data_IF_235574563765
#
_entry.id   IF_235574563765
#
_cell.length_a   1.000
_cell.length_b   1.000
_cell.length_c   1.000
_cell.angle_alpha   90.00
_cell.angle_beta   90.00
_cell.angle_gamma   90.00
#
_symmetry.space_group_name_H-M   'P 1'
#
loop_
_entity.id
_entity.type
_entity.pdbx_description
1 polymer ?
#
# COMPACT_ATOMS: atom_id res chain seq x y z
N UNK A 1 -8.17 44.06 11.71
CA UNK A 1 -8.17 43.39 12.90
C UNK A 1 -7.29 42.47 11.70
N UNK A 2 -6.22 42.26 11.98
CA UNK A 2 -5.73 41.11 11.33
C UNK A 2 -6.24 39.88 12.21
N UNK A 3 -7.23 38.58 12.28
CA UNK A 3 -7.07 37.78 12.58
C UNK A 3 -5.96 37.31 12.31
N UNK A 4 -5.50 36.57 13.35
CA UNK A 4 -4.54 35.51 13.51
C UNK A 4 -5.35 34.34 13.33
N UNK A 5 -4.87 34.25 11.98
CA UNK A 5 -5.69 32.46 11.62
C UNK A 5 -5.14 31.61 12.55
N UNK A 6 -5.69 31.15 13.25
CA UNK A 6 -5.66 29.73 14.11
C UNK A 6 -4.58 28.80 12.86
N UNK A 7 -3.22 29.23 12.42
CA UNK A 7 -2.63 28.17 11.86
C UNK A 7 -2.77 27.52 12.50
N UNK A 8 -3.58 26.40 11.62
CA UNK A 8 -3.60 24.91 11.63
C UNK A 8 -1.92 24.51 11.65
N UNK A 9 -1.55 24.39 13.14
CA UNK A 9 -0.28 23.56 13.35
C UNK A 9 -0.27 22.22 13.23
N UNK A 10 0.81 21.68 12.21
CA UNK A 10 0.83 19.91 11.92
C UNK A 10 0.74 19.81 13.99
N UNK A 11 -0.18 18.36 14.10
CA UNK A 11 -0.58 17.43 15.19
C UNK A 11 1.28 17.37 16.20
N UNK A 12 1.60 17.78 16.88
CA UNK A 12 2.45 17.13 17.80
C UNK A 12 2.88 15.98 17.55
N UNK A 13 4.29 15.57 17.15
CA UNK A 13 4.78 14.38 17.16
C UNK A 13 4.50 13.49 15.67
N UNK A 14 3.68 14.27 14.72
CA UNK A 14 3.45 14.29 13.46
C UNK A 14 4.62 13.19 12.90
N UNK A 15 6.17 13.93 12.88
CA UNK A 15 7.25 13.54 12.47
C UNK A 15 8.03 11.71 12.73
N UNK A 16 7.62 11.65 13.78
CA UNK A 16 7.87 10.42 14.94
C UNK A 16 6.64 9.64 14.65
N UNK A 17 5.34 9.72 14.29
CA UNK A 17 4.42 8.93 14.07
C UNK A 17 4.89 7.95 13.41
N UNK A 18 4.58 6.64 13.72
CA UNK A 18 4.85 5.62 12.76
C UNK A 18 3.40 5.42 11.80
N UNK A 19 3.45 4.62 10.81
CA UNK A 19 2.76 4.39 9.84
C UNK A 19 1.75 3.23 10.41
N UNK A 20 0.34 3.56 10.03
CA UNK A 20 -0.56 3.07 10.37
C UNK A 20 -1.79 3.30 10.41
N UNK A 21 -2.94 2.70 11.40
CA UNK A 21 -4.60 3.87 11.36
C UNK A 21 -4.34 4.74 12.05
N UNK A 22 -3.92 5.25 12.78
CA UNK A 22 -3.64 6.34 13.69
C UNK A 22 -2.87 7.27 12.95
N UNK A 23 -1.80 7.20 11.94
CA UNK A 23 -1.26 8.25 11.14
C UNK A 23 -2.55 8.43 9.65
N UNK A 24 -3.01 7.38 9.57
CA UNK A 24 -4.31 7.77 8.31
C UNK A 24 -5.09 8.85 8.88
N UNK A 25 -5.32 8.54 10.04
CA UNK A 25 -6.04 9.37 11.10
C UNK A 25 -6.09 10.24 10.73
N UNK A 26 -4.97 10.81 11.63
CA UNK A 26 -4.27 12.34 11.84
C UNK A 26 -4.14 12.60 10.27
N UNK A 27 -3.38 12.43 9.09
CA UNK A 27 -2.97 13.06 7.60
C UNK A 27 -4.25 13.17 7.14
N UNK A 28 -6.11 12.31 7.53
CA UNK A 28 -6.85 13.18 7.13
C UNK A 28 -7.53 14.07 7.63
N UNK A 29 -6.94 14.83 8.78
CA UNK A 29 -7.56 15.80 8.79
C UNK A 29 -6.75 17.06 8.71
N UNK A 30 -5.45 16.45 8.32
CA UNK A 30 -4.49 17.91 7.73
C UNK A 30 -4.75 19.04 6.72
N UNK A 31 -4.83 20.22 6.82
CA UNK A 31 -5.92 21.18 5.58
C UNK A 31 -4.17 21.61 5.25
N UNK A 32 -3.70 21.07 4.10
CA UNK A 32 -2.58 21.39 3.58
C UNK A 32 -2.33 23.16 3.01
N UNK A 33 -3.33 23.91 3.63
CA UNK A 33 -3.67 24.72 2.63
C UNK A 33 -3.26 26.08 3.48
N UNK A 34 -3.34 25.41 4.42
CA UNK A 34 -3.20 26.69 6.03
C UNK A 34 -1.23 26.34 6.41
N UNK A 35 -0.60 25.02 5.85
CA UNK A 35 0.44 24.89 6.40
C UNK A 35 1.86 25.83 5.45
N UNK A 36 2.89 26.18 6.27
CA UNK A 36 3.88 26.60 5.50
C UNK A 36 5.30 26.08 5.17
N UNK A 37 5.81 26.04 4.44
CA UNK A 37 7.17 25.11 3.41
C UNK A 37 7.47 24.39 4.33
N UNK A 38 8.26 24.62 5.50
CA UNK A 38 8.51 23.32 6.62
C UNK A 38 8.28 22.74 7.00
N UNK A 39 6.30 22.40 7.18
CA UNK A 39 5.69 21.80 7.53
C UNK A 39 5.15 20.96 6.56
N UNK A 40 4.58 21.68 5.31
CA UNK A 40 4.82 21.07 4.16
C UNK A 40 5.33 19.62 4.05
N UNK A 41 6.53 19.97 4.42
CA UNK A 41 7.93 19.30 4.33
C UNK A 41 7.53 17.86 5.21
N UNK A 42 7.15 17.93 6.07
CA UNK A 42 6.90 17.17 7.12
C UNK A 42 5.60 16.53 6.82
N UNK A 43 4.70 16.96 6.65
CA UNK A 43 3.35 15.92 5.91
C UNK A 43 3.86 15.42 5.43
N UNK A 44 4.73 15.56 3.71
CA UNK A 44 4.84 15.02 2.80
C UNK A 44 5.61 13.70 3.30
N UNK A 45 6.54 13.86 4.23
CA UNK A 45 7.13 12.76 4.78
C UNK A 45 6.43 11.55 5.20
N UNK A 46 5.47 12.41 6.53
CA UNK A 46 4.85 11.08 6.84
C UNK A 46 3.81 10.35 5.71
N UNK A 47 3.52 11.45 5.09
CA UNK A 47 2.79 10.66 3.79
C UNK A 47 3.33 9.51 2.90
N UNK A 48 4.32 9.85 2.79
CA UNK A 48 5.16 8.69 2.08
C UNK A 48 5.40 7.32 2.98
N UNK A 49 5.56 8.11 4.68
CA UNK A 49 5.84 6.49 5.43
C UNK A 49 4.44 5.85 5.35
N UNK A 50 3.01 6.60 5.25
CA UNK A 50 2.09 5.68 5.81
C UNK A 50 1.82 5.20 4.00
N UNK A 51 2.20 5.72 2.94
CA UNK A 51 1.81 5.15 1.68
C UNK A 51 2.73 3.83 1.62
N UNK A 52 4.12 4.07 2.02
CA UNK A 52 4.91 2.86 1.69
C UNK A 52 3.71 1.94 2.78
N UNK A 53 3.83 1.72 3.75
CA UNK A 53 3.02 0.88 4.83
C UNK A 53 1.66 0.26 3.80
N UNK A 54 1.17 1.09 3.29
CA UNK A 54 -0.05 0.66 2.43
C UNK A 54 0.21 -0.09 1.43
N UNK A 55 1.33 -0.24 0.64
CA UNK A 55 1.92 -0.74 -0.54
C UNK A 55 1.96 -1.83 0.07
N UNK A 56 3.06 -2.18 1.42
CA UNK A 56 3.59 -3.19 1.57
C UNK A 56 2.11 -4.06 2.17
N UNK A 57 0.88 -3.84 2.55
CA UNK A 57 -0.45 -4.12 3.14
C UNK A 57 -0.76 -4.91 1.67
N UNK A 58 -0.72 -4.00 0.78
CA UNK A 58 -1.67 -4.34 -0.85
C UNK A 58 -0.48 -5.79 -1.23
N UNK A 59 0.87 -5.99 -1.17
CA UNK A 59 1.80 -6.76 -1.63
C UNK A 59 1.58 -7.52 -0.99
N UNK A 60 0.95 -8.05 0.66
CA UNK A 60 0.36 -9.35 0.76
C UNK A 60 -0.57 -9.61 0.83
N UNK A 61 -1.48 -8.07 0.39
CA UNK A 61 -2.55 -9.31 -0.25
C UNK A 61 -3.13 -9.84 -1.33
N UNK A 62 -2.07 -9.22 -2.40
CA UNK A 62 -1.38 -10.02 -3.67
C UNK A 62 -0.86 -11.15 -3.57
N UNK A 63 -0.25 -11.30 -2.72
CA UNK A 63 0.30 -12.49 -2.33
C UNK A 63 -0.69 -13.61 -1.67
N UNK A 64 -1.47 -13.18 -0.88
CA UNK A 64 -2.51 -13.98 -0.54
C UNK A 64 -3.87 -14.29 -1.83
N UNK A 65 -3.86 -13.66 -2.48
CA UNK A 65 -4.90 -13.75 -3.40
C UNK A 65 -4.35 -14.77 -4.34
N UNK A 66 -3.29 -14.93 -4.72
CA UNK A 66 -2.34 -15.94 -5.15
C UNK A 66 -1.69 -17.29 -4.90
N UNK A 67 -1.83 -17.25 -3.29
CA UNK A 67 -2.49 -19.06 -2.50
C UNK A 67 -3.39 -18.92 -2.83
N UNK A 68 -4.57 -18.33 -2.49
CA UNK A 68 -5.81 -18.64 -3.02
C UNK A 68 -6.58 -19.56 -4.09
N UNK A 69 -5.72 -18.59 -5.05
CA UNK A 69 -6.25 -19.29 -6.61
C UNK A 69 -5.36 -20.56 -6.74
N UNK A 70 -3.89 -20.81 -6.03
CA UNK A 70 -3.41 -22.08 -6.21
C UNK A 70 -3.66 -23.25 -5.48
N UNK A 71 -4.76 -23.39 -4.25
CA UNK A 71 -5.62 -23.87 -3.57
C UNK A 71 -6.58 -23.96 -3.93
N UNK A 72 -7.77 -23.10 -4.62
CA UNK A 72 -8.76 -23.62 -5.74
C UNK A 72 -7.89 -24.21 -6.63
N UNK A 73 -7.31 -23.93 -7.53
CA UNK A 73 -7.13 -24.70 -8.76
C UNK A 73 -6.26 -25.94 -8.85
N UNK A 74 -5.29 -26.06 -7.70
CA UNK A 74 -5.04 -27.85 -7.22
C UNK A 74 -6.11 -28.45 -7.06
N UNK A 75 -7.10 -28.28 -6.43
CA UNK A 75 -8.42 -28.89 -6.84
C UNK A 75 -9.02 -29.58 -7.74
N UNK A 76 -8.31 -28.66 -9.09
CA UNK A 76 -8.67 -29.45 -9.99
C UNK A 76 -7.79 -30.04 -11.12
N UNK A 77 -8.22 -31.37 -11.19
CA UNK A 77 -6.84 -32.21 -11.85
C UNK A 77 -6.25 -32.15 -13.52
N UNK A 78 -5.53 -31.86 -13.79
CA UNK A 78 -4.99 -31.24 -14.77
C UNK A 78 -4.48 -29.83 -15.06
N UNK A 79 -4.56 -29.23 -13.89
CA UNK A 79 -4.07 -27.89 -14.02
C UNK A 79 -2.64 -28.08 -13.58
N UNK A 80 -1.73 -27.25 -14.61
CA UNK A 80 -0.26 -27.01 -14.16
C UNK A 80 0.15 -25.72 -13.55
N UNK A 81 1.46 -25.60 -13.02
CA UNK A 81 1.47 -24.53 -12.32
C UNK A 81 1.47 -22.87 -12.89
N UNK A 82 2.46 -23.39 -13.99
CA UNK A 82 1.83 -22.06 -15.11
C UNK A 82 0.76 -21.11 -15.56
N UNK A 83 -0.62 -22.57 -15.10
CA UNK A 83 -1.94 -21.97 -15.23
C UNK A 83 -2.34 -21.13 -14.34
N UNK A 84 -1.61 -21.74 -13.27
CA UNK A 84 -2.39 -20.71 -12.14
C UNK A 84 -1.41 -19.37 -11.91
N UNK A 85 -0.52 -19.08 -12.40
CA UNK A 85 -0.20 -17.81 -12.08
C UNK A 85 -0.85 -16.79 -13.30
N UNK A 86 -1.09 -17.73 -14.20
CA UNK A 86 -2.22 -16.68 -15.23
C UNK A 86 -3.58 -16.56 -14.55
N UNK A 87 -4.10 -16.94 -13.63
CA UNK A 87 -5.28 -17.14 -12.83
C UNK A 87 -5.15 -16.12 -11.90
N UNK A 88 -4.34 -16.54 -11.09
CA UNK A 88 -4.20 -15.18 -10.11
C UNK A 88 -3.82 -13.92 -10.91
N UNK A 89 -2.99 -13.65 -11.85
CA UNK A 89 -2.38 -12.62 -12.56
C UNK A 89 -3.93 -11.60 -13.75
N UNK A 90 -5.05 -13.00 -13.58
CA UNK A 90 -6.53 -12.14 -14.12
C UNK A 90 -7.36 -11.85 -13.43
N UNK A 91 -7.58 -12.67 -12.21
CA UNK A 91 -8.25 -11.89 -10.19
C UNK A 91 -7.67 -10.81 -10.98
N UNK A 92 -5.91 -10.37 -10.32
CA UNK A 92 -5.71 -9.05 -9.61
C UNK A 92 -6.32 -7.90 -10.93
N UNK A 93 -6.06 -8.72 -12.58
CA UNK A 93 -6.09 -7.58 -13.76
C UNK A 93 -7.65 -7.14 -13.65
N UNK A 94 -8.51 -7.91 -13.10
CA UNK A 94 -10.08 -7.84 -13.03
C UNK A 94 -10.66 -6.71 -11.63
N UNK A 95 -9.50 -7.54 -10.81
CA UNK A 95 -10.26 -6.57 -9.35
C UNK A 95 -9.56 -5.07 -9.08
N UNK A 96 -8.33 -4.72 -9.84
CA UNK A 96 -7.76 -3.77 -9.76
C UNK A 96 -7.59 -2.97 -11.26
N UNK A 97 -8.55 -3.19 -12.35
CA UNK A 97 -8.74 -2.84 -13.38
C UNK A 97 -7.20 -2.41 -13.87
N UNK A 98 -6.55 -3.25 -14.30
CA UNK A 98 -5.17 -3.29 -14.78
C UNK A 98 -5.19 -4.31 -15.97
N UNK A 99 -4.01 -4.53 -16.85
CA UNK A 99 -4.09 -5.33 -17.88
C UNK A 99 -3.13 -6.36 -17.03
N UNK A 100 -3.32 -7.43 -18.60
CA UNK A 100 -2.83 -8.49 -17.54
C UNK A 100 -1.55 -8.54 -17.27
N UNK A 101 -0.72 -7.72 -18.31
CA UNK A 101 0.77 -7.79 -17.88
C UNK A 101 1.45 -6.90 -16.62
N UNK A 102 0.28 -5.53 -16.78
CA UNK A 102 0.44 -4.90 -15.17
C UNK A 102 0.33 -5.66 -13.81
N UNK A 103 -0.94 -6.69 -14.18
CA UNK A 103 -1.17 -7.71 -12.80
C UNK A 103 -0.25 -8.72 -12.36
N UNK A 104 0.07 -9.27 -13.83
CA UNK A 104 1.68 -10.58 -13.45
C UNK A 104 2.54 -9.40 -13.00
N UNK A 105 3.18 -7.99 -13.46
CA UNK A 105 4.15 -7.30 -12.98
C UNK A 105 4.23 -7.37 -11.44
N UNK A 106 2.68 -6.91 -11.02
CA UNK A 106 2.69 -6.82 -9.75
C UNK A 106 2.70 -7.71 -8.62
N UNK A 107 2.12 -9.12 -9.02
CA UNK A 107 2.46 -10.38 -8.33
C UNK A 107 3.85 -10.64 -8.49
N UNK A 108 4.66 -10.34 -9.56
CA UNK A 108 6.33 -10.67 -8.98
C UNK A 108 6.67 -9.64 -7.94
N UNK A 109 6.63 -8.48 -7.91
CA UNK A 109 7.25 -7.74 -7.25
C UNK A 109 6.67 -7.79 -5.91
N UNK A 110 5.77 -8.01 -5.46
CA UNK A 110 4.49 -8.96 -4.38
C UNK A 110 5.17 -9.74 -3.51
N UNK A 111 5.44 -10.89 -4.28
CA UNK A 111 6.37 -11.93 -4.26
C UNK A 111 7.72 -11.93 -3.57
N UNK A 112 8.09 -10.82 -4.12
CA UNK A 112 9.88 -11.00 -3.92
C UNK A 112 9.75 -9.90 -2.72
N UNK A 113 8.92 -8.92 -2.64
CA UNK A 113 8.88 -8.24 -1.18
C UNK A 113 8.41 -8.99 0.29
N UNK A 114 7.49 -9.85 0.04
CA UNK A 114 6.81 -11.06 1.03
C UNK A 114 7.85 -12.04 1.31
N UNK A 115 8.38 -12.58 0.23
CA UNK A 115 9.16 -13.79 0.56
C UNK A 115 10.57 -14.04 0.21
N UNK A 116 11.23 -12.87 -0.15
CA UNK A 116 12.42 -12.53 0.09
C UNK A 116 12.95 -11.48 0.75
N UNK A 117 12.13 -10.21 0.91
CA UNK A 117 13.05 -9.51 1.55
C UNK A 117 12.05 -9.47 2.88
N UNK A 118 12.03 -9.91 3.88
CA UNK A 118 11.17 -9.84 5.39
C UNK A 118 11.62 -9.56 5.82
N UNK A 119 13.04 -8.55 5.96
CA UNK A 119 13.10 -7.86 6.58
C UNK A 119 12.37 -6.32 6.69
N UNK A 120 12.11 -5.91 5.54
CA UNK A 120 11.08 -5.16 5.14
C UNK A 120 9.80 -5.06 5.82
N UNK A 121 9.06 -5.93 6.80
CA UNK A 121 7.97 -6.46 6.95
C UNK A 121 8.12 -6.34 8.62
N UNK A 122 9.63 -5.99 9.30
CA UNK A 122 9.63 -6.01 10.93
C UNK A 122 9.58 -4.38 11.19
#
# INVERSE_FOLDING_TARGET
MIERETRTVLPEGLAETPPGPELAVVLASVDRSLLCGFDLVVLLQARNRQLAFEQAELAADLVAVTACVEVETSALSGVCSSDIDKYAAMEVAAALTLTRRAAAARLVDAYWLVERLPAVWE
#
